data_IF_010560195925
#
_entry.id   IF_010560195925
#
_cell.length_a   1.000
_cell.length_b   1.000
_cell.length_c   1.000
_cell.angle_alpha   90.00
_cell.angle_beta   90.00
_cell.angle_gamma   90.00
#
_symmetry.space_group_name_H-M   'P 1'
#
loop_
_entity.id
_entity.type
_entity.pdbx_description
1 polymer ?
#
# COMPACT_ATOMS: atom_id res chain seq x y z
N UNK A 1 19.94 -7.52 -18.87
CA UNK A 1 20.21 -7.63 -20.27
C UNK A 1 18.61 -6.94 -20.87
N UNK A 2 17.26 -7.77 -20.65
CA UNK A 2 15.86 -7.28 -20.88
C UNK A 2 15.80 -6.26 -20.34
N UNK A 3 15.32 -5.97 -18.84
CA UNK A 3 15.42 -4.99 -18.37
C UNK A 3 16.03 -3.84 -18.68
N UNK A 4 17.25 -4.03 -18.67
CA UNK A 4 18.36 -2.77 -18.93
C UNK A 4 17.61 -2.60 -20.51
N UNK A 5 17.42 -2.74 -21.47
CA UNK A 5 16.87 -2.38 -22.64
C UNK A 5 15.60 -1.74 -22.70
N UNK A 6 14.45 -2.25 -21.85
CA UNK A 6 13.34 -1.92 -21.48
C UNK A 6 13.26 -0.02 -20.86
N UNK A 7 14.26 -0.22 -20.10
CA UNK A 7 14.75 0.90 -19.35
C UNK A 7 15.13 2.38 -20.39
N UNK A 8 15.94 1.76 -21.03
CA UNK A 8 16.75 2.96 -22.06
C UNK A 8 15.81 3.10 -23.13
N UNK A 9 15.02 2.48 -23.72
CA UNK A 9 13.51 2.62 -25.02
C UNK A 9 13.08 3.55 -24.00
N UNK A 10 11.95 3.14 -22.50
CA UNK A 10 11.20 4.04 -21.86
C UNK A 10 12.13 5.50 -21.37
N UNK A 11 13.30 5.70 -21.51
CA UNK A 11 13.83 6.81 -21.26
C UNK A 11 13.86 7.54 -22.68
N UNK A 12 13.89 7.06 -23.81
CA UNK A 12 13.57 7.26 -25.24
C UNK A 12 12.77 7.93 -25.37
N UNK A 13 11.46 7.51 -24.98
CA UNK A 13 10.14 7.48 -25.61
C UNK A 13 9.88 8.73 -24.65
N UNK A 14 10.31 8.97 -23.49
CA UNK A 14 10.49 10.10 -22.35
C UNK A 14 11.08 11.72 -22.98
N UNK A 15 12.39 11.60 -23.18
CA UNK A 15 13.05 12.68 -24.21
C UNK A 15 12.30 12.65 -25.30
N UNK A 16 11.80 12.18 -25.93
CA UNK A 16 11.03 12.13 -27.46
C UNK A 16 9.81 11.66 -27.61
N UNK A 17 8.94 12.18 -26.85
CA UNK A 17 7.35 12.42 -26.88
C UNK A 17 6.75 12.32 -28.76
N UNK A 18 5.95 11.19 -28.78
CA UNK A 18 5.30 11.55 -29.84
C UNK A 18 6.18 9.85 -30.99
N UNK A 19 7.35 9.35 -30.55
CA UNK A 19 8.06 8.79 -31.38
C UNK A 19 7.28 7.66 -31.90
N UNK A 20 7.57 6.97 -33.28
CA UNK A 20 7.38 5.59 -33.76
C UNK A 20 8.23 4.52 -33.37
N UNK A 21 7.66 3.11 -33.55
CA UNK A 21 8.58 2.19 -33.66
C UNK A 21 9.70 1.80 -34.63
N UNK A 22 9.42 2.94 -35.48
CA UNK A 22 10.77 2.84 -36.50
C UNK A 22 11.75 3.99 -35.74
N UNK A 23 11.25 5.07 -35.43
CA UNK A 23 12.53 5.70 -34.99
C UNK A 23 13.10 5.66 -33.24
N UNK A 24 12.36 4.64 -32.50
CA UNK A 24 12.95 4.05 -32.04
C UNK A 24 13.77 3.13 -32.17
N UNK A 25 13.60 2.03 -33.01
CA UNK A 25 14.86 1.19 -33.54
C UNK A 25 15.52 2.20 -34.24
N UNK A 26 15.74 2.82 -35.09
CA UNK A 26 16.81 3.82 -35.51
C UNK A 26 17.71 3.70 -34.61
N UNK A 27 17.35 4.66 -33.63
CA UNK A 27 18.26 4.60 -32.27
C UNK A 27 18.89 3.40 -31.63
N UNK A 28 18.83 2.30 -31.38
CA UNK A 28 18.66 1.02 -30.59
C UNK A 28 19.27 0.24 -31.82
N UNK A 29 19.51 0.42 -32.66
CA UNK A 29 19.55 -0.56 -34.28
C UNK A 29 20.86 -1.70 -34.33
N UNK A 30 22.11 -0.74 -33.08
CA UNK A 30 22.99 -1.81 -33.64
C UNK A 30 23.29 -2.42 -31.96
N UNK A 31 21.80 -2.65 -31.17
CA UNK A 31 21.76 -3.46 -30.48
C UNK A 31 20.87 -4.22 -29.71
N UNK A 32 19.50 -4.03 -31.05
CA UNK A 32 18.38 -4.58 -30.49
C UNK A 32 17.40 -4.79 -32.14
N UNK A 33 17.46 -5.58 -32.36
CA UNK A 33 15.91 -5.99 -33.73
C UNK A 33 15.48 -5.76 -33.47
N UNK A 34 14.45 -5.36 -34.72
CA UNK A 34 13.09 -3.98 -34.58
C UNK A 34 11.86 -5.07 -34.00
N UNK A 35 12.23 -6.79 -34.21
CA UNK A 35 11.17 -7.27 -33.95
C UNK A 35 11.46 -7.54 -32.11
N UNK A 36 12.66 -6.94 -31.65
CA UNK A 36 12.82 -7.20 -30.13
C UNK A 36 12.64 -5.53 -29.63
N UNK A 37 12.31 -4.32 -30.33
CA UNK A 37 11.72 -3.48 -29.78
C UNK A 37 10.23 -3.47 -29.86
N UNK A 38 9.71 -4.09 -30.97
CA UNK A 38 7.90 -4.66 -31.02
C UNK A 38 7.64 -4.88 -29.92
N UNK A 39 8.61 -6.09 -29.17
CA UNK A 39 7.77 -7.18 -28.46
C UNK A 39 7.80 -6.02 -26.97
N UNK A 40 9.56 -5.30 -26.70
CA UNK A 40 9.72 -4.72 -25.34
C UNK A 40 8.37 -3.88 -25.35
N UNK A 41 7.94 -3.41 -26.80
CA UNK A 41 6.80 -2.25 -26.43
C UNK A 41 5.41 -2.83 -26.52
N UNK A 42 4.96 -3.80 -26.69
CA UNK A 42 3.99 -4.83 -26.53
C UNK A 42 4.12 -4.71 -25.11
N UNK A 43 5.32 -5.29 -24.65
CA UNK A 43 5.69 -5.17 -23.11
C UNK A 43 5.21 -3.82 -21.99
N UNK A 44 5.47 -3.11 -22.59
CA UNK A 44 5.65 -1.72 -22.16
C UNK A 44 3.96 -1.12 -22.10
N UNK A 45 3.23 -2.17 -23.02
CA UNK A 45 1.84 -1.35 -23.26
C UNK A 45 0.59 -1.91 -22.16
N UNK A 46 1.37 -3.22 -22.13
CA UNK A 46 0.93 -4.20 -21.25
C UNK A 46 0.98 -3.64 -19.48
N UNK A 47 2.07 -3.56 -19.20
CA UNK A 47 2.30 -2.81 -18.22
C UNK A 47 1.81 -1.70 -17.61
N UNK A 48 1.17 -0.88 -19.03
CA UNK A 48 0.58 0.41 -18.70
C UNK A 48 1.87 1.32 -18.57
N UNK A 49 3.07 1.39 -19.06
CA UNK A 49 3.91 2.14 -18.58
C UNK A 49 4.33 3.26 -20.16
N UNK A 50 3.79 2.56 -20.50
CA UNK A 50 3.61 3.55 -22.23
C UNK A 50 1.88 3.68 -22.75
N UNK A 51 1.62 4.98 -23.68
CA UNK A 51 0.02 4.61 -24.23
C UNK A 51 0.65 4.69 -25.59
N UNK A 52 -0.47 4.34 -26.07
CA UNK A 52 0.22 4.46 -27.96
C UNK A 52 -1.26 5.23 -28.59
N UNK A 53 -0.92 6.25 -29.77
CA UNK A 53 -1.25 6.67 -30.43
C UNK A 53 -1.39 6.19 -31.82
N UNK A 54 -2.72 6.57 -32.77
CA UNK A 54 -2.87 6.19 -33.99
C UNK A 54 -3.00 4.46 -34.49
N UNK A 55 -2.85 4.06 -35.95
CA UNK A 55 -2.69 2.55 -36.07
C UNK A 55 -1.80 2.11 -37.43
N UNK A 56 -1.40 1.53 -37.21
CA UNK A 56 -0.23 0.67 -38.11
C UNK A 56 1.18 1.78 -38.45
N UNK A 57 1.83 1.84 -39.22
CA UNK A 57 2.33 2.35 -39.37
C UNK A 57 2.66 4.07 -38.46
N UNK A 58 1.31 4.43 -38.15
CA UNK A 58 0.91 5.42 -37.87
C UNK A 58 0.98 5.52 -36.18
N UNK A 59 1.71 4.33 -35.81
CA UNK A 59 1.32 4.51 -34.70
C UNK A 59 2.23 5.34 -33.50
N UNK A 60 2.32 6.04 -32.69
CA UNK A 60 2.92 6.53 -31.65
C UNK A 60 3.11 6.09 -30.53
N UNK A 61 4.01 6.81 -29.96
CA UNK A 61 4.23 5.69 -28.38
C UNK A 61 4.74 7.44 -27.14
N UNK A 62 3.86 7.33 -26.33
CA UNK A 62 4.07 8.39 -25.21
C UNK A 62 4.52 7.53 -23.63
N UNK A 63 4.50 8.07 -23.02
CA UNK A 63 4.75 7.79 -21.44
C UNK A 63 3.42 7.95 -20.91
N UNK A 64 3.00 7.01 -20.63
CA UNK A 64 2.09 6.71 -19.39
C UNK A 64 1.82 8.15 -18.55
N UNK A 65 0.74 8.43 -18.16
CA UNK A 65 0.48 8.96 -16.90
C UNK A 65 0.56 8.32 -15.67
N UNK A 66 0.42 6.80 -15.85
CA UNK A 66 0.92 5.70 -14.54
C UNK A 66 2.33 5.25 -14.71
N UNK A 67 2.95 5.88 -15.47
CA UNK A 67 4.63 5.73 -15.75
C UNK A 67 5.36 5.73 -14.15
N UNK A 68 5.46 7.09 -13.30
CA UNK A 68 5.67 7.35 -12.92
C UNK A 68 5.10 6.57 -11.07
N UNK A 69 3.56 6.32 -11.05
CA UNK A 69 3.16 5.32 -10.08
C UNK A 69 3.66 4.06 -10.08
N UNK A 70 3.74 3.21 -11.48
CA UNK A 70 3.53 2.00 -11.42
C UNK A 70 5.51 1.76 -11.72
N UNK A 71 6.47 2.53 -12.27
CA UNK A 71 7.22 2.18 -12.58
C UNK A 71 8.13 1.31 -10.83
N UNK A 72 8.60 0.57 -11.37
CA UNK A 72 9.44 -0.64 -10.39
C UNK A 72 10.69 0.40 -10.12
N UNK A 73 11.30 0.65 -8.81
CA UNK A 73 11.98 1.32 -8.32
C UNK A 73 13.22 0.75 -7.71
N UNK A 74 14.46 0.48 -7.80
CA UNK A 74 15.44 -0.40 -6.79
C UNK A 74 15.26 0.46 -5.65
N UNK A 75 14.81 -0.15 -4.51
CA UNK A 75 15.34 0.52 -3.40
C UNK A 75 16.22 0.95 -2.85
N UNK A 76 17.10 -0.39 -2.81
CA UNK A 76 18.64 -0.35 -2.48
C UNK A 76 19.53 1.12 -3.29
N UNK A 77 19.51 0.78 -4.03
CA UNK A 77 19.89 2.06 -5.32
C UNK A 77 19.15 3.76 -5.41
N UNK A 78 18.13 3.25 -4.69
CA UNK A 78 17.50 4.81 -4.05
C UNK A 78 17.78 5.11 -3.15
N UNK A 79 18.02 4.37 -2.03
CA UNK A 79 18.10 4.58 -0.83
C UNK A 79 19.37 4.64 -0.41
N UNK A 80 21.05 4.51 -1.12
CA UNK A 80 22.04 4.81 -0.96
C UNK A 80 22.80 6.38 -1.24
N UNK A 81 21.14 7.08 -1.87
CA UNK A 81 21.30 8.38 -1.60
C UNK A 81 21.13 8.85 -0.57
N UNK A 82 21.51 9.99 0.06
CA UNK A 82 21.52 10.75 1.23
C UNK A 82 20.05 11.65 1.25
N UNK A 83 19.64 11.64 2.08
CA UNK A 83 18.16 12.41 1.82
C UNK A 83 18.08 13.91 1.13
N UNK A 84 18.88 14.96 1.00
CA UNK A 84 19.36 15.66 0.27
C UNK A 84 19.54 15.31 -1.15
N UNK A 85 20.18 14.30 -1.82
CA UNK A 85 20.52 13.73 -2.75
C UNK A 85 19.68 13.16 -3.77
N UNK A 86 18.39 12.87 -2.91
CA UNK A 86 16.91 12.27 -3.44
C UNK A 86 16.38 13.38 -4.20
N UNK A 87 15.76 12.84 -5.27
CA UNK A 87 14.79 13.98 -5.88
C UNK A 87 13.55 13.72 -4.87
N UNK A 88 12.72 14.38 -3.92
CA UNK A 88 11.64 14.13 -3.61
C UNK A 88 10.44 15.55 -3.78
N UNK A 89 9.34 14.59 -3.93
CA UNK A 89 8.35 15.77 -3.92
C UNK A 89 7.88 16.35 -2.09
N UNK A 90 8.67 17.59 -1.96
CA UNK A 90 8.48 17.73 -0.82
C UNK A 90 6.95 17.96 -0.36
N UNK A 91 6.34 18.66 -1.52
CA UNK A 91 4.66 18.81 -0.62
C UNK A 91 3.46 17.62 -1.31
N UNK A 92 2.82 17.62 -0.41
CA UNK A 92 1.52 16.65 -1.17
C UNK A 92 0.66 17.21 -2.15
N UNK A 93 0.48 16.14 -3.23
CA UNK A 93 0.31 16.06 -4.60
C UNK A 93 -0.81 15.77 -4.66
N UNK A 94 -1.62 17.07 -4.55
CA UNK A 94 -3.39 16.62 -4.51
C UNK A 94 -3.81 16.42 -6.41
N UNK A 95 -2.69 16.17 -6.88
CA UNK A 95 -3.16 15.29 -8.12
C UNK A 95 -2.91 13.68 -8.08
N UNK A 96 -2.70 13.27 -7.03
CA UNK A 96 -2.81 11.67 -6.39
C UNK A 96 -4.10 11.22 -6.96
N UNK A 97 -4.80 11.81 -6.46
CA UNK A 97 -6.30 11.31 -6.21
C UNK A 97 -6.64 11.10 -7.99
N UNK A 98 -6.66 12.29 -8.80
CA UNK A 98 -7.17 12.21 -10.36
C UNK A 98 -6.75 10.83 -11.04
N UNK A 99 -4.74 10.92 -10.39
CA UNK A 99 -3.89 10.24 -11.03
C UNK A 99 -4.17 8.57 -10.93
N UNK A 100 -4.90 8.28 -9.19
CA UNK A 100 -4.94 7.03 -9.41
C UNK A 100 -6.76 6.36 -9.40
N UNK A 101 -7.49 7.47 -9.46
CA UNK A 101 -8.79 7.17 -10.09
C UNK A 101 -8.45 6.36 -11.51
N UNK A 102 -7.68 7.16 -12.53
CA UNK A 102 -7.53 6.74 -14.01
C UNK A 102 -6.50 5.73 -14.34
N UNK A 103 -5.68 5.25 -12.78
CA UNK A 103 -5.02 4.33 -13.27
C UNK A 103 -5.40 2.82 -12.84
N UNK A 104 -5.18 1.84 -13.52
CA UNK A 104 -5.15 0.39 -12.85
C UNK A 104 -3.82 0.24 -12.42
N UNK A 105 -4.29 -0.04 -10.58
CA UNK A 105 -3.10 -0.24 -10.13
C UNK A 105 -2.91 -1.63 -10.39
N UNK A 106 -3.19 -2.84 -10.59
CA UNK A 106 -3.38 -4.33 -10.69
C UNK A 106 -3.11 -4.43 -12.01
N UNK A 107 -1.86 -4.70 -12.92
CA UNK A 107 -2.15 -5.61 -13.69
C UNK A 107 -2.59 -6.57 -14.06
N UNK A 108 -3.38 -7.33 -15.42
CA UNK A 108 -3.89 -8.49 -15.31
C UNK A 108 -3.39 -9.47 -14.69
N UNK A 109 -2.14 -9.80 -14.85
CA UNK A 109 -1.09 -10.88 -14.05
C UNK A 109 -0.97 -10.64 -12.18
N UNK A 110 -0.99 -10.04 -12.25
CA UNK A 110 -1.54 -9.74 -10.74
C UNK A 110 -2.61 -10.07 -10.25
N UNK A 111 -3.52 -9.55 -10.87
CA UNK A 111 -5.45 -9.35 -11.02
C UNK A 111 -5.54 -11.06 -10.28
N UNK A 112 -4.86 -11.83 -11.46
CA UNK A 112 -5.20 -13.63 -11.85
C UNK A 112 -4.50 -14.21 -10.50
N UNK A 113 -3.64 -13.74 -10.25
CA UNK A 113 -2.83 -14.33 -8.51
C UNK A 113 -3.69 -13.93 -7.68
N UNK A 114 -4.01 -12.70 -7.34
CA UNK A 114 -4.72 -12.42 -6.51
C UNK A 114 -6.34 -12.90 -6.63
N UNK A 115 -7.02 -13.43 -7.78
CA UNK A 115 -8.15 -14.08 -7.75
C UNK A 115 -7.74 -15.18 -7.42
N UNK A 116 -6.80 -16.01 -7.74
CA UNK A 116 -6.28 -17.04 -7.51
C UNK A 116 -6.06 -17.83 -5.99
N UNK A 117 -5.33 -16.77 -5.81
CA UNK A 117 -5.03 -17.06 -4.11
C UNK A 117 -6.54 -16.68 -3.24
N UNK A 118 -7.85 -15.98 -3.67
CA UNK A 118 -8.80 -15.53 -2.99
C UNK A 118 -9.58 -17.20 -3.26
N UNK A 119 -9.72 -17.64 -4.12
CA UNK A 119 -10.56 -18.71 -4.42
C UNK A 119 -10.05 -19.76 -3.53
N UNK A 120 -8.81 -20.06 -3.65
CA UNK A 120 -8.16 -20.70 -2.54
C UNK A 120 -8.22 -20.52 -0.85
N UNK A 121 -8.50 -19.49 -0.39
CA UNK A 121 -9.12 -19.10 0.51
C UNK A 121 -10.41 -18.91 0.81
N UNK A 122 -11.15 -19.02 -0.43
CA UNK A 122 -13.25 -19.36 0.04
C UNK A 122 -12.79 -21.14 0.34
N UNK A 123 -11.98 -21.69 -0.65
CA UNK A 123 -12.35 -23.06 -0.58
C UNK A 123 -11.94 -23.50 0.83
N UNK A 124 -10.71 -23.22 1.20
CA UNK A 124 -10.35 -23.63 2.38
C UNK A 124 -11.05 -23.26 3.75
N UNK A 125 -11.66 -21.85 4.05
CA UNK A 125 -12.66 -21.64 4.78
C UNK A 125 -13.72 -22.22 4.73
N UNK A 126 -14.05 -22.82 3.77
CA UNK A 126 -15.53 -23.46 3.54
C UNK A 126 -15.34 -25.14 4.33
N UNK A 127 -14.32 -25.51 4.22
CA UNK A 127 -13.92 -26.24 4.89
C UNK A 127 -13.63 -26.58 6.55
N UNK A 128 -13.89 -25.26 7.30
CA UNK A 128 -13.43 -25.07 8.57
C UNK A 128 -14.65 -25.01 9.18
N UNK A 129 -14.79 -25.32 10.67
CA UNK A 129 -16.02 -25.28 11.75
C UNK A 129 -15.68 -23.66 11.81
N UNK A 130 -16.33 -23.21 12.54
CA UNK A 130 -16.71 -21.61 12.69
C UNK A 130 -15.84 -21.78 14.19
N UNK A 131 -15.35 -22.57 14.95
CA UNK A 131 -14.27 -22.77 15.93
C UNK A 131 -12.96 -22.69 15.24
N UNK A 132 -12.92 -23.43 14.25
CA UNK A 132 -11.90 -23.47 13.49
C UNK A 132 -11.42 -21.98 12.77
N UNK A 133 -12.10 -21.56 11.95
CA UNK A 133 -11.90 -20.68 11.58
C UNK A 133 -12.03 -19.32 12.58
N UNK A 134 -12.20 -19.04 13.68
CA UNK A 134 -12.19 -18.08 14.59
C UNK A 134 -10.95 -18.03 15.04
N UNK A 135 -10.57 -19.37 15.44
CA UNK A 135 -9.36 -19.45 15.87
C UNK A 135 -8.33 -19.19 15.28
N UNK A 136 -7.68 -19.57 13.90
CA UNK A 136 -7.05 -18.90 13.32
C UNK A 136 -7.02 -17.30 12.61
N UNK A 137 -8.24 -17.03 12.33
CA UNK A 137 -8.35 -15.31 11.93
C UNK A 137 -7.90 -14.35 13.80
N UNK A 138 -8.14 -15.33 15.29
CA UNK A 138 -7.39 -14.48 15.81
C UNK A 138 -5.93 -15.33 15.99
N UNK A 139 -5.37 -16.26 15.63
CA UNK A 139 -3.61 -16.22 15.34
C UNK A 139 -3.55 -15.20 14.52
N UNK A 140 -3.98 -15.03 13.58
CA UNK A 140 -3.65 -13.69 12.39
C UNK A 140 -3.60 -12.42 13.24
N UNK A 141 -4.91 -12.13 13.96
CA UNK A 141 -5.13 -10.76 14.50
C UNK A 141 -3.49 -10.91 15.41
N UNK A 142 -3.56 -11.51 16.18
CA UNK A 142 -2.29 -11.61 17.65
C UNK A 142 -1.10 -11.38 16.45
N UNK A 143 -0.79 -11.61 15.11
CA UNK A 143 0.45 -11.61 14.45
C UNK A 143 0.57 -10.26 13.56
N UNK A 144 -1.11 -9.87 12.90
CA UNK A 144 -0.97 -8.12 12.59
C UNK A 144 -1.26 -7.20 14.21
N UNK A 145 -1.31 -7.09 15.10
CA UNK A 145 -0.85 -6.36 16.93
C UNK A 145 0.25 -6.38 16.56
N UNK A 146 0.91 -7.58 16.94
CA UNK A 146 2.55 -7.94 16.96
C UNK A 146 3.08 -6.53 15.57
N UNK A 147 2.89 -7.51 14.91
CA UNK A 147 3.71 -6.80 13.57
C UNK A 147 3.63 -5.37 12.85
N UNK A 148 2.38 -5.10 12.85
CA UNK A 148 1.80 -3.36 13.00
C UNK A 148 2.62 -2.46 14.23
N UNK A 149 2.81 -2.80 15.18
CA UNK A 149 3.11 -2.14 16.38
C UNK A 149 4.54 -2.20 16.61
N UNK A 150 5.14 -3.40 15.83
CA UNK A 150 6.85 -3.36 15.81
C UNK A 150 7.27 -2.64 14.48
N UNK A 151 6.71 -2.19 13.56
CA UNK A 151 6.60 -1.65 12.41
C UNK A 151 6.90 0.16 12.77
N UNK A 152 6.14 0.27 14.04
CA UNK A 152 6.44 1.67 14.21
C UNK A 152 7.12 1.96 16.03
N UNK A 153 8.00 0.57 16.29
CA UNK A 153 8.63 0.72 17.39
C UNK A 153 8.57 0.25 18.37
N UNK A 154 7.60 -0.84 18.74
CA UNK A 154 7.15 -1.46 19.36
C UNK A 154 8.24 -2.65 19.57
N UNK A 155 8.49 -2.56 21.37
CA UNK A 155 9.62 -4.01 21.32
C UNK A 155 8.93 -5.46 21.69
N UNK A 156 8.08 -5.43 22.28
CA UNK A 156 8.04 -6.82 22.02
C UNK A 156 7.98 -8.00 20.94
N UNK A 157 8.00 -8.86 21.48
CA UNK A 157 7.88 -10.34 21.50
C UNK A 157 6.88 -10.69 20.49
N UNK A 158 6.87 -11.58 19.26
CA UNK A 158 5.89 -11.66 19.05
C UNK A 158 4.83 -12.78 20.35
N UNK A 159 6.13 -13.84 21.13
CA UNK A 159 5.50 -14.40 21.98
C UNK A 159 5.00 -13.93 23.13
N UNK A 160 5.72 -12.37 23.15
CA UNK A 160 5.12 -11.73 24.55
C UNK A 160 3.84 -11.12 24.10
N UNK A 161 3.73 -10.77 23.07
CA UNK A 161 2.61 -10.39 22.31
C UNK A 161 1.30 -11.24 22.57
N UNK A 162 1.61 -12.47 22.23
CA UNK A 162 0.51 -13.82 22.33
C UNK A 162 0.34 -13.75 23.89
N UNK A 163 1.20 -13.66 25.03
CA UNK A 163 0.86 -13.55 26.43
C UNK A 163 0.22 -11.82 26.73
N UNK A 164 0.87 -10.95 26.24
CA UNK A 164 -0.60 -10.03 26.61
C UNK A 164 -1.75 -10.17 26.16
N UNK A 165 -2.26 -10.01 24.78
CA UNK A 165 -3.14 -10.70 24.43
C UNK A 165 -3.98 -11.47 24.71
N UNK A 166 -3.52 -12.96 25.04
CA UNK A 166 -4.49 -14.22 25.93
C UNK A 166 -4.58 -13.90 27.43
N UNK A 167 -2.84 -14.21 27.98
CA UNK A 167 -3.44 -13.68 29.58
C UNK A 167 -3.58 -12.66 30.01
N UNK A 168 -3.05 -11.39 29.63
CA UNK A 168 -3.16 -10.11 30.12
C UNK A 168 -2.21 -9.49 30.65
N UNK A 169 -1.07 -10.04 30.55
CA UNK A 169 0.43 -10.72 31.21
C UNK A 169 1.78 -9.46 30.76
N UNK A 170 1.52 -8.55 31.06
CA UNK A 170 2.97 -7.46 30.62
C UNK A 170 4.39 -8.50 30.81
N UNK A 171 4.72 -7.97 29.71
CA UNK A 171 6.40 -8.46 29.38
C UNK A 171 7.41 -7.36 30.25
N UNK A 172 8.60 -8.20 31.10
CA UNK A 172 9.41 -7.08 31.70
C UNK A 172 10.14 -6.55 30.71
N UNK A 173 10.31 -5.31 31.54
CA UNK A 173 11.17 -4.36 30.41
C UNK A 173 10.48 -3.35 29.61
N UNK A 174 9.49 -3.19 29.11
CA UNK A 174 8.32 -2.80 28.41
C UNK A 174 7.67 -1.87 28.94
N UNK A 175 7.36 -0.68 28.58
CA UNK A 175 6.75 0.28 28.62
C UNK A 175 4.94 -0.08 28.81
N UNK A 176 4.39 0.57 29.45
CA UNK A 176 2.96 0.67 29.61
C UNK A 176 2.43 1.00 27.97
N UNK A 177 2.70 1.91 27.69
CA UNK A 177 2.29 2.46 26.61
C UNK A 177 2.57 1.54 25.13
N UNK A 178 3.80 0.34 25.05
CA UNK A 178 3.69 -0.29 24.41
C UNK A 178 2.84 -1.26 24.24
N UNK A 179 2.80 -1.99 25.63
CA UNK A 179 1.54 -2.83 25.65
C UNK A 179 0.05 -2.29 25.49
N UNK A 180 -0.38 -1.45 26.15
CA UNK A 180 -1.32 -0.22 25.51
C UNK A 180 -1.95 -0.58 23.87
N UNK A 181 -0.40 0.14 23.42
CA UNK A 181 -0.56 0.02 21.94
C UNK A 181 -0.99 -1.49 20.95
N UNK A 182 -0.73 -2.48 21.71
CA UNK A 182 -0.79 -4.00 21.21
C UNK A 182 -2.12 -4.05 22.09
N UNK A 183 -2.78 -3.69 22.74
CA UNK A 183 -4.53 -3.68 23.26
C UNK A 183 -4.83 -3.30 22.31
N UNK A 184 -4.73 -2.08 22.09
CA UNK A 184 -5.31 -1.30 21.47
C UNK A 184 -5.78 -2.14 20.10
N UNK A 185 -4.89 -2.13 19.22
CA UNK A 185 -4.68 -2.79 17.76
C UNK A 185 -5.74 -3.88 17.75
N UNK A 186 -5.67 -5.05 19.24
CA UNK A 186 -6.39 -6.02 19.37
C UNK A 186 -7.93 -5.78 19.03
N UNK A 187 -8.07 -4.96 20.19
CA UNK A 187 -9.57 -4.21 20.24
C UNK A 187 -10.31 -3.88 19.04
N UNK A 188 -9.56 -2.97 18.17
CA UNK A 188 -9.99 -2.33 16.75
C UNK A 188 -10.24 -3.54 16.10
N UNK A 189 -9.52 -4.62 15.80
CA UNK A 189 -9.33 -5.97 15.08
C UNK A 189 -10.82 -6.63 15.53
N UNK A 190 -10.95 -6.76 17.07
CA UNK A 190 -12.10 -7.85 17.15
C UNK A 190 -13.46 -6.74 17.28
N UNK A 191 -13.54 -5.15 17.49
CA UNK A 191 -14.73 -4.44 16.73
C UNK A 191 -15.17 -5.08 15.43
N UNK A 192 -13.97 -4.86 14.44
CA UNK A 192 -14.18 -4.80 13.14
C UNK A 192 -14.69 -6.21 12.85
N UNK A 193 -14.15 -7.29 13.44
CA UNK A 193 -14.67 -8.33 13.14
C UNK A 193 -16.49 -8.74 13.15
N UNK A 194 -16.48 -8.38 14.92
CA UNK A 194 -18.13 -8.22 15.29
C UNK A 194 -18.88 -7.07 14.52
N UNK A 195 -18.12 -6.38 13.71
CA UNK A 195 -19.24 -5.04 12.93
C UNK A 195 -18.88 -5.24 11.49
N UNK A 196 -18.68 -6.29 11.08
CA UNK A 196 -17.84 -6.46 9.58
C UNK A 196 -18.16 -5.06 8.07
N UNK A 197 -19.46 -5.13 8.37
CA UNK A 197 -20.15 -4.07 7.77
C UNK A 197 -19.97 -2.57 8.00
N UNK A 198 -19.32 -2.21 9.25
CA UNK A 198 -19.21 -0.91 9.88
C UNK A 198 -18.30 0.43 8.71
N UNK A 199 -17.43 0.00 8.40
CA UNK A 199 -16.90 0.40 6.62
C UNK A 199 -17.54 0.46 5.91
N UNK A 200 -18.66 0.15 5.52
CA UNK A 200 -19.43 0.68 4.65
C UNK A 200 -20.97 1.52 4.65
N UNK A 201 -20.65 2.83 3.78
CA UNK A 201 -19.41 3.17 2.89
C UNK A 201 -18.65 4.02 3.91
N UNK A 202 -17.07 4.28 3.35
CA UNK A 202 -16.14 4.55 3.56
C UNK A 202 -16.37 5.96 4.30
N UNK A 203 -15.75 6.88 5.68
CA UNK A 203 -16.29 7.96 5.83
C UNK A 203 -14.84 8.42 6.84
N UNK A 204 -14.66 9.75 7.01
CA UNK A 204 -13.92 10.18 7.96
C UNK A 204 -14.35 10.03 9.08
N UNK A 205 -15.23 10.04 9.72
CA UNK A 205 -16.22 10.04 10.99
C UNK A 205 -15.65 7.99 11.55
N UNK A 206 -16.22 7.44 10.56
CA UNK A 206 -15.33 6.08 10.59
C UNK A 206 -14.25 5.78 10.65
N UNK A 207 -13.38 6.47 10.26
CA UNK A 207 -11.60 6.41 10.16
C UNK A 207 -11.29 6.66 11.19
N UNK A 208 -11.70 7.68 12.07
CA UNK A 208 -11.70 8.60 13.10
C UNK A 208 -11.73 7.80 14.25
N UNK A 209 -13.12 7.12 14.47
CA UNK A 209 -13.62 5.95 15.11
C UNK A 209 -12.60 5.17 15.17
N UNK A 210 -12.36 4.73 14.43
CA UNK A 210 -10.63 3.35 14.09
C UNK A 210 -9.78 3.85 14.66
N UNK A 211 -9.49 5.16 14.45
CA UNK A 211 -8.18 5.57 15.45
C UNK A 211 -8.32 5.86 17.01
N UNK A 212 -9.43 6.29 17.31
CA UNK A 212 -9.64 5.95 18.34
C UNK A 212 -9.71 5.28 19.37
N UNK A 213 -10.14 4.02 18.75
CA UNK A 213 -9.87 1.83 19.00
C UNK A 213 -8.43 2.22 19.68
N UNK A 214 -7.58 2.73 18.57
CA UNK A 214 -5.96 2.27 18.38
C UNK A 214 -5.38 3.07 19.79
N UNK A 215 -5.77 4.52 19.92
CA UNK A 215 -4.92 5.64 20.73
C UNK A 215 -5.96 5.43 21.79
N UNK A 216 -6.81 4.87 22.46
CA UNK A 216 -7.37 4.61 23.70
C UNK A 216 -6.42 4.42 24.87
N UNK A 217 -6.38 5.64 26.00
CA UNK A 217 -5.42 5.41 26.96
C UNK A 217 -4.13 5.63 26.81
N UNK A 218 -3.62 6.68 25.51
CA UNK A 218 -2.43 6.76 24.94
C UNK A 218 -2.89 8.55 24.89
N UNK A 219 -1.95 9.23 25.30
CA UNK A 219 -1.72 10.93 24.93
C UNK A 219 -1.87 11.43 24.01
N UNK A 220 -2.58 10.67 23.11
CA UNK A 220 -3.04 11.25 21.37
C UNK A 220 -4.39 11.75 21.16
N UNK A 221 -4.03 13.24 20.47
CA UNK A 221 -5.76 13.05 20.19
C UNK A 221 -6.51 12.56 18.94
N UNK A 222 -7.43 12.09 19.27
CA UNK A 222 -8.11 11.43 18.70
C UNK A 222 -9.14 11.84 17.36
N UNK A 223 -8.68 13.31 17.19
CA UNK A 223 -9.10 13.90 15.85
C UNK A 223 -8.77 14.29 14.99
N UNK A 224 -8.92 14.51 13.78
CA UNK A 224 -8.01 15.73 12.51
C UNK A 224 -6.58 16.54 13.42
N UNK A 225 -5.80 16.48 12.67
CA UNK A 225 -4.75 16.74 13.41
C UNK A 225 -4.81 18.36 12.91
N UNK A 226 -4.56 19.72 13.52
CA UNK A 226 -4.08 20.77 13.47
C UNK A 226 -2.90 21.21 13.58
N UNK A 227 -1.64 20.52 13.44
CA UNK A 227 -0.44 20.78 13.56
C UNK A 227 0.59 19.78 12.32
N UNK A 228 1.32 20.84 12.25
CA UNK A 228 2.14 20.22 11.55
C UNK A 228 2.71 18.96 11.69
N UNK A 229 3.06 17.71 11.11
CA UNK A 229 4.39 16.32 11.80
C UNK A 229 4.78 16.18 11.04
N UNK A 230 6.64 15.85 11.39
CA UNK A 230 7.30 15.14 10.55
C UNK A 230 7.56 13.72 10.32
N UNK A 231 7.99 13.37 9.13
CA UNK A 231 8.08 11.81 8.94
C UNK A 231 9.41 12.16 8.90
N UNK A 232 9.93 10.82 10.02
CA UNK A 232 11.64 10.59 9.79
C UNK A 232 12.16 9.96 8.82
N UNK A 233 13.41 10.47 8.03
CA UNK A 233 13.78 9.49 6.86
C UNK A 233 13.77 10.55 5.36
N UNK A 234 12.70 11.40 5.97
CA UNK A 234 12.38 11.94 4.30
C UNK A 234 11.98 13.59 4.45
N UNK A 235 12.11 14.59 2.79
CA UNK A 235 12.12 15.94 3.19
C UNK A 235 10.62 16.52 2.81
N UNK A 236 9.61 15.15 2.85
CA UNK A 236 7.97 15.14 2.71
C UNK A 236 6.93 15.55 3.22
N UNK A 237 6.98 16.91 3.34
CA UNK A 237 5.86 17.58 4.11
C UNK A 237 4.31 17.14 4.11
N UNK A 238 3.52 16.35 4.68
CA UNK A 238 2.67 16.32 4.69
C UNK A 238 1.82 17.48 4.40
N UNK A 239 0.36 17.73 4.47
CA UNK A 239 -0.85 18.93 4.53
C UNK A 239 -0.55 19.21 5.74
N UNK A 240 -0.94 20.53 6.32
CA UNK A 240 -0.46 21.09 7.71
C UNK A 240 -2.14 21.66 7.65
N UNK A 241 -2.70 21.91 7.03
CA UNK A 241 -4.10 22.82 7.61
C UNK A 241 -5.00 21.52 8.04
N UNK A 242 -5.57 21.34 8.75
CA UNK A 242 -7.13 21.01 8.89
C UNK A 242 -8.11 20.69 7.71
N UNK A 243 -8.18 21.56 7.15
CA UNK A 243 -9.66 21.44 6.18
C UNK A 243 -8.84 20.77 5.02
N UNK A 244 -7.44 21.33 4.48
CA UNK A 244 -6.78 20.39 3.26
C UNK A 244 -6.58 18.82 3.81
N UNK A 245 -6.64 18.55 5.30
CA UNK A 245 -6.49 17.40 5.72
C UNK A 245 -7.67 16.69 4.98
N UNK A 246 -8.60 17.16 5.65
CA UNK A 246 -10.31 16.15 5.25
C UNK A 246 -10.32 16.81 4.31
N UNK A 247 -10.39 17.45 3.35
CA UNK A 247 -10.68 17.40 1.65
C UNK A 247 -9.72 16.39 1.42
N UNK A 248 -8.75 15.97 1.84
CA UNK A 248 -7.57 14.75 1.24
C UNK A 248 -8.26 13.62 1.56
N UNK A 249 -9.25 13.26 2.81
CA UNK A 249 -9.36 12.20 3.19
C UNK A 249 -11.01 11.79 2.99
N UNK A 250 -11.76 13.24 1.95
CA UNK A 250 -12.62 12.79 2.01
C UNK A 250 -12.74 12.68 0.03
N UNK A 251 -11.59 12.83 -0.41
CA UNK A 251 -11.56 12.58 -1.68
C UNK A 251 -10.63 10.63 -1.41
N UNK A 252 -9.64 10.82 -0.84
CA UNK A 252 -9.49 8.98 -0.25
C UNK A 252 -10.24 8.11 -0.33
N UNK A 253 -11.83 8.49 0.55
CA UNK A 253 -12.88 7.66 0.56
C UNK A 253 -13.03 7.20 -0.14
N UNK A 254 -13.77 8.49 -0.97
CA UNK A 254 -14.46 8.96 -2.85
C UNK A 254 -13.93 7.62 -3.54
N UNK A 255 -12.76 8.22 -3.51
CA UNK A 255 -12.24 7.13 -4.47
C UNK A 255 -11.58 5.43 -4.38
N UNK A 256 -11.99 5.51 -2.94
CA UNK A 256 -11.62 4.39 -2.34
C UNK A 256 -13.11 3.61 -2.72
N UNK A 257 -14.42 3.83 -2.71
CA UNK A 257 -15.63 4.00 -2.66
C UNK A 257 -16.12 3.56 -4.16
N UNK A 258 -15.26 4.46 -5.27
CA UNK A 258 -15.26 4.58 -6.62
C UNK A 258 -15.09 3.35 -7.53
N UNK A 259 -13.86 2.43 -6.68
CA UNK A 259 -13.01 1.35 -7.36
C UNK A 259 -13.77 0.28 -7.11
N UNK A 260 -13.88 -0.28 -8.05
CA UNK A 260 -14.61 -1.77 -8.26
C UNK A 260 -13.77 -3.07 -7.42
N UNK A 261 -12.43 -2.82 -7.82
CA UNK A 261 -11.69 -3.84 -7.62
C UNK A 261 -11.58 -4.01 -5.81
N UNK A 262 -11.14 -5.13 -5.01
CA UNK A 262 -11.37 -4.89 -3.50
C UNK A 262 -9.68 -4.46 -3.15
N UNK A 263 -8.81 -5.58 -3.63
CA UNK A 263 -7.54 -5.21 -3.58
C UNK A 263 -7.11 -3.92 -3.82
N UNK A 264 -7.68 -3.37 -4.82
CA UNK A 264 -7.62 -1.77 -4.73
C UNK A 264 -8.12 -1.07 -4.22
N UNK A 265 -8.93 -1.30 -3.74
CA UNK A 265 -9.56 -0.41 -2.53
C UNK A 265 -8.61 -0.69 -1.14
N UNK A 266 -8.37 -1.79 -1.10
CA UNK A 266 -7.87 -2.27 0.40
C UNK A 266 -6.22 -1.49 0.45
N UNK A 267 -5.26 -1.58 -1.04
CA UNK A 267 -4.26 -1.01 -1.25
C UNK A 267 -4.31 0.22 -1.08
N UNK A 268 -5.17 1.06 -1.57
CA UNK A 268 -5.40 2.76 -1.81
C UNK A 268 -5.60 2.90 -0.55
N UNK A 269 -6.47 2.50 0.41
CA UNK A 269 -6.79 2.84 1.73
C UNK A 269 -5.34 2.90 2.77
N UNK A 270 -5.06 1.98 2.25
CA UNK A 270 -3.42 1.59 3.34
C UNK A 270 -2.36 2.76 2.68
N UNK A 271 -2.18 3.36 1.79
CA UNK A 271 -1.27 4.03 1.30
C UNK A 271 -1.69 5.62 1.73
N UNK A 272 -3.20 6.36 1.41
CA UNK A 272 -3.37 7.09 1.40
C UNK A 272 -3.69 7.55 2.54
N UNK A 273 -4.09 7.27 3.41
CA UNK A 273 -4.45 7.76 5.34
C UNK A 273 -2.52 7.83 5.45
N UNK A 274 -1.88 6.39 5.25
CA UNK A 274 -0.80 7.17 5.61
C UNK A 274 -0.02 7.94 4.53
N UNK A 275 -0.08 8.76 3.64
CA UNK A 275 0.29 9.67 3.03
C UNK A 275 -0.07 10.75 2.79
N UNK A 276 -1.63 11.16 3.55
CA UNK A 276 -2.23 12.15 4.11
C UNK A 276 -1.70 12.51 5.64
N UNK A 277 -1.33 11.09 6.64
CA UNK A 277 -1.36 11.77 7.82
C UNK A 277 -2.31 12.60 8.36
N UNK A 278 -3.45 11.94 7.96
CA UNK A 278 -4.20 13.01 9.10
C UNK A 278 -4.31 13.17 10.48
N UNK A 279 -4.00 12.53 11.31
CA UNK A 279 -3.92 12.12 13.21
C UNK A 279 -2.50 12.67 13.39
N UNK A 280 -2.26 12.88 14.64
CA UNK A 280 -0.98 13.74 15.73
C UNK A 280 -0.10 12.12 15.31
N UNK A 281 -0.58 10.81 15.59
CA UNK A 281 0.34 9.33 15.46
C UNK A 281 -1.00 8.50 14.87
N UNK A 282 -0.61 7.19 15.04
CA UNK A 282 -1.09 6.11 14.48
C UNK A 282 -1.91 6.00 13.26
N UNK A 283 -1.14 6.72 12.67
CA UNK A 283 -1.58 7.01 10.88
C UNK A 283 -1.79 5.54 10.47
N UNK A 284 -0.17 5.07 10.20
CA UNK A 284 -0.28 3.62 9.80
C UNK A 284 -0.52 2.99 10.16
N UNK A 285 -1.09 2.25 11.55
CA UNK A 285 -1.86 1.44 12.48
C UNK A 285 -2.91 1.89 11.79
N UNK A 286 -3.48 2.76 12.12
CA UNK A 286 -5.42 3.23 11.62
C UNK A 286 -5.11 2.29 9.93
N UNK A 287 -4.45 3.27 9.30
CA UNK A 287 -4.23 2.72 7.58
C UNK A 287 -4.54 1.20 7.24
N UNK A 288 -3.79 -0.11 8.40
CA UNK A 288 -3.58 -1.17 8.17
C UNK A 288 -4.46 -1.70 8.66
N UNK A 289 -5.34 -1.29 9.78
CA UNK A 289 -6.37 -1.52 10.18
C UNK A 289 -7.79 -1.50 9.33
N UNK A 290 -8.38 -0.13 8.88
CA UNK A 290 -8.91 0.30 7.87
C UNK A 290 -9.01 -0.56 6.37
N UNK A 291 -7.59 -1.29 6.06
CA UNK A 291 -7.39 -1.85 4.64
C UNK A 291 -7.75 -2.96 4.83
N UNK A 292 -7.37 -3.66 6.39
CA UNK A 292 -8.25 -4.94 6.54
C UNK A 292 -9.72 -4.99 6.42
N UNK A 293 -10.35 -4.15 7.43
CA UNK A 293 -11.61 -4.23 7.28
C UNK A 293 -12.24 -4.21 5.65
N UNK A 294 -11.93 -3.51 4.81
CA UNK A 294 -12.26 -3.67 3.46
C UNK A 294 -12.22 -5.00 3.02
N UNK A 295 -10.92 -5.38 3.35
CA UNK A 295 -10.72 -7.01 2.73
C UNK A 295 -11.96 -7.62 3.48
N UNK A 296 -12.18 -8.30 4.92
CA UNK A 296 -13.14 -8.61 5.42
C UNK A 296 -14.78 -8.40 5.05
N UNK A 297 -14.49 -7.05 5.10
CA UNK A 297 -16.12 -6.39 4.84
C UNK A 297 -16.43 -7.33 3.32
N UNK A 298 -15.15 -7.34 2.13
CA UNK A 298 -16.21 -8.15 1.16
C UNK A 298 -15.56 -9.57 0.97
N UNK A 299 -15.38 -9.99 2.31
CA UNK A 299 -14.87 -11.62 2.44
C UNK A 299 -14.20 -11.74 1.71
N UNK A 300 -13.00 -11.48 1.45
CA UNK A 300 -11.40 -11.01 1.13
C UNK A 300 -10.79 -11.98 2.27
N UNK A 301 -9.68 -12.53 2.26
CA UNK A 301 -8.71 -12.97 2.94
C UNK A 301 -7.70 -11.72 4.01
N UNK A 302 -7.94 -11.43 5.51
CA UNK A 302 -6.85 -9.96 5.92
C UNK A 302 -5.81 -10.54 6.08
N UNK A 303 -4.61 -9.72 6.15
CA UNK A 303 -3.48 -9.78 5.53
C UNK A 303 -2.56 -9.17 7.46
N UNK A 304 -1.61 -10.00 8.05
CA UNK A 304 -1.33 -9.64 8.93
C UNK A 304 0.08 -8.94 8.81
N UNK A 305 0.89 -8.75 7.83
CA UNK A 305 1.86 -8.28 7.97
C UNK A 305 3.06 -8.98 8.18
N UNK A 306 3.04 -10.26 8.86
CA UNK A 306 3.98 -10.59 9.75
C UNK A 306 5.49 -10.53 9.28
N UNK A 307 5.67 -11.14 7.92
CA UNK A 307 7.26 -11.70 7.05
C UNK A 307 7.47 -10.33 6.25
N UNK A 308 6.85 -9.30 6.57
CA UNK A 308 7.48 -8.20 6.41
C UNK A 308 8.68 -7.72 6.75
N UNK A 309 9.82 -7.16 6.19
CA UNK A 309 10.99 -6.47 7.20
C UNK A 309 10.64 -4.78 7.51
N UNK A 310 10.29 -4.71 8.62
CA UNK A 310 10.06 -3.27 8.98
C UNK A 310 10.56 -2.22 8.06
N UNK A 311 12.25 -2.30 8.15
CA UNK A 311 13.01 -1.01 6.73
C UNK A 311 12.42 -1.25 5.44
N UNK A 312 12.09 -2.59 5.31
CA UNK A 312 11.87 -2.44 3.78
C UNK A 312 9.91 -2.08 3.23
N UNK A 313 9.18 -2.18 4.63
CA UNK A 313 7.56 -1.59 4.56
C UNK A 313 8.01 0.25 4.81
N UNK A 314 9.18 0.61 5.25
CA UNK A 314 9.12 2.07 5.76
C UNK A 314 9.37 2.58 4.68
N UNK A 315 10.54 1.92 4.10
CA UNK A 315 10.83 1.85 2.56
C UNK A 315 10.38 2.53 1.20
N UNK A 316 9.49 1.67 1.18
CA UNK A 316 8.01 1.26 0.19
C UNK A 316 6.93 2.53 0.53
N UNK A 317 6.65 2.58 1.82
CA UNK A 317 5.69 3.93 2.09
C UNK A 317 6.59 5.28 1.92
N UNK A 318 8.05 5.46 2.08
CA UNK A 318 8.67 6.61 2.25
C UNK A 318 8.87 6.99 0.49
N UNK A 319 8.79 6.10 -0.34
CA UNK A 319 9.00 5.80 -1.73
C UNK A 319 7.53 6.53 -2.52
N UNK A 320 6.47 6.32 -1.79
CA UNK A 320 5.33 6.78 -2.39
C UNK A 320 4.82 8.25 -1.80
N UNK A 321 5.88 8.43 -1.00
CA UNK A 321 5.54 9.89 0.01
C UNK A 321 6.49 11.08 -1.20
N UNK A 322 7.39 10.48 -1.17
CA UNK A 322 8.69 11.17 -2.40
C UNK A 322 8.52 11.22 -3.92
N UNK A 323 8.00 10.17 -4.53
CA UNK A 323 7.81 9.95 -5.78
C UNK A 323 6.63 9.60 -6.58
N UNK A 324 5.71 9.45 -5.27
CA UNK A 324 4.22 9.23 -5.56
C UNK A 324 4.33 7.47 -6.24
N UNK A 325 4.96 6.61 -5.94
CA UNK A 325 5.45 5.79 -6.51
C UNK A 325 4.74 4.52 -5.67
N UNK A 326 4.02 3.17 -6.33
CA UNK A 326 3.41 2.08 -5.71
C UNK A 326 3.70 1.10 -5.88
N UNK A 327 4.71 0.89 -6.66
CA UNK A 327 5.06 -0.57 -7.07
C UNK A 327 5.28 -1.02 -6.33
N UNK A 328 6.64 -0.95 -5.12
CA UNK A 328 7.03 -1.14 -4.13
C UNK A 328 6.06 -2.00 -2.99
N UNK A 329 5.27 -1.22 -2.89
CA UNK A 329 4.03 -1.21 -1.56
C UNK A 329 3.49 -2.17 -2.19
N UNK A 330 2.67 -2.03 -3.17
CA UNK A 330 2.05 -2.97 -4.45
C UNK A 330 2.44 -4.34 -3.91
N UNK A 331 3.76 -4.64 -4.63
CA UNK A 331 4.45 -5.87 -4.34
C UNK A 331 3.89 -6.78 -2.97
N UNK A 332 4.71 -5.76 -1.62
CA UNK A 332 4.45 -5.95 -0.33
C UNK A 332 3.02 -6.78 0.04
N UNK A 333 1.97 -5.63 -0.54
CA UNK A 333 0.18 -6.09 -0.41
C UNK A 333 0.21 -7.19 -1.02
N UNK A 334 1.07 -7.64 -2.15
CA UNK A 334 0.39 -8.85 -3.18
C UNK A 334 1.39 -10.16 -1.88
N UNK A 335 2.42 -9.78 -1.55
CA UNK A 335 2.90 -11.24 -0.94
C UNK A 335 2.30 -11.21 0.24
N UNK A 336 1.95 -10.70 1.22
CA UNK A 336 1.56 -10.42 2.41
C UNK A 336 0.22 -11.12 2.09
N UNK A 337 -0.88 -11.10 0.95
CA UNK A 337 -1.90 -11.60 0.83
C UNK A 337 -1.80 -12.98 0.70
N UNK A 338 -0.52 -13.36 -0.30
CA UNK A 338 -0.11 -14.73 -0.52
C UNK A 338 0.01 -15.34 0.72
N UNK A 339 1.34 -14.71 1.69
CA UNK A 339 1.47 -15.45 2.88
C UNK A 339 0.09 -15.67 3.90
N UNK A 340 -0.38 -14.70 3.52
CA UNK A 340 -1.65 -14.73 4.95
C UNK A 340 -2.57 -16.10 4.29
N UNK A 341 -3.13 -16.19 3.47
CA UNK A 341 -3.70 -17.09 2.43
C UNK A 341 -3.43 -18.90 2.41
N UNK A 342 -2.13 -18.89 2.49
CA UNK A 342 -0.69 -20.27 2.81
C UNK A 342 -0.72 -20.52 4.17
N UNK A 343 -0.94 -19.38 5.03
CA UNK A 343 -0.41 -19.51 6.37
C UNK A 343 -1.47 -19.88 7.63
N UNK A 344 -2.74 -18.81 7.08
CA UNK A 344 -3.68 -19.20 7.98
C UNK A 344 -5.14 -19.86 7.81
N UNK A 345 -5.19 -19.70 6.26
CA UNK A 345 -5.97 -20.50 5.60
C UNK A 345 -6.01 -21.38 4.62
#
# INVERSE_FOLDING_TARGET
MAETKQLEILNFIQNHANCSSGEIHKEFAASISFATVKRILTQLLTEKYIISEGKGKGTKYFISPSYELLYSIDLDSYYEKEIDQRQIKEEFNLEIFELLDRTEILNKTELAKLADLQAKYTENISQLSDFEYKKELERLAIDLSWKSSQIEGNTYSLLETERLLKDKETAAGKTKEEAIMLLNHKDALDFLVENQDYLIPLSIMKIEDIHSLLIKDLAVDKHLRRRRVGISGTNYRPLDNEFQIREALESACELVDKKENIFEKALLILVLISYIQPFMDGNKRTARIVSNAILMNYKHCPISFRTVDSVDYKKAMLLFYEQNNISRFKEIFINQFEFAVKTYF
#
